data_IF_671477886964
#
_entry.id   IF_671477886964
#
_cell.length_a   1.000
_cell.length_b   1.000
_cell.length_c   1.000
_cell.angle_alpha   90.00
_cell.angle_beta   90.00
_cell.angle_gamma   90.00
#
_symmetry.space_group_name_H-M   'P 1'
#
loop_
_entity.id
_entity.type
_entity.pdbx_description
1 polymer ?
#
# COMPACT_ATOMS: atom_id res chain seq x y z
N UNK A 1 -21.05 -4.54 4.14
CA UNK A 1 -19.56 -4.80 5.26
C UNK A 1 -18.93 -4.37 3.50
N UNK A 2 -17.37 -3.45 3.58
CA UNK A 2 -17.13 -3.01 2.59
C UNK A 2 -15.57 -3.75 3.10
N UNK A 3 -14.75 -4.35 1.71
CA UNK A 3 -13.45 -5.17 1.63
C UNK A 3 -12.43 -4.27 2.27
N UNK A 4 -12.72 -3.38 2.24
CA UNK A 4 -11.49 -2.08 3.13
C UNK A 4 -11.52 -2.53 4.31
N UNK A 5 -12.53 -3.26 4.95
CA UNK A 5 -12.17 -3.55 6.80
C UNK A 5 -10.96 -4.85 7.00
N UNK A 6 -10.89 -5.33 6.09
CA UNK A 6 -9.89 -6.69 5.38
C UNK A 6 -8.56 -7.06 5.45
N UNK A 7 -8.35 -5.51 4.98
CA UNK A 7 -6.29 -4.69 5.39
C UNK A 7 -6.23 -4.84 6.91
N UNK A 8 -6.30 -5.52 7.58
CA UNK A 8 -5.66 -5.76 9.25
C UNK A 8 -4.92 -4.45 9.29
N UNK A 9 -5.41 -3.74 10.06
CA UNK A 9 -4.41 -2.61 10.38
C UNK A 9 -2.90 -2.92 11.40
N UNK A 10 -2.64 -4.12 11.89
CA UNK A 10 -1.49 -4.71 12.10
C UNK A 10 -0.96 -5.26 11.60
N UNK A 11 -1.19 -5.73 10.15
CA UNK A 11 -0.52 -6.70 9.37
C UNK A 11 0.56 -5.64 8.77
N UNK A 12 -0.47 -5.32 8.00
CA UNK A 12 0.76 -3.99 7.06
C UNK A 12 1.80 -3.36 7.66
N UNK A 13 1.68 -2.77 8.53
CA UNK A 13 2.76 -2.29 9.78
C UNK A 13 3.60 -2.97 10.32
N UNK A 14 3.39 -4.51 10.21
CA UNK A 14 4.25 -5.68 10.63
C UNK A 14 5.01 -6.32 9.27
N UNK A 15 4.71 -5.90 8.29
CA UNK A 15 5.51 -6.35 7.19
C UNK A 15 6.36 -5.37 6.79
N UNK A 16 5.95 -3.93 6.87
CA UNK A 16 6.79 -3.34 6.60
C UNK A 16 7.22 -1.83 6.91
N UNK A 17 7.87 -2.34 8.94
CA UNK A 17 8.50 -1.24 9.94
C UNK A 17 8.74 -0.04 9.20
N UNK A 18 9.30 0.64 8.35
CA UNK A 18 9.94 1.81 7.51
C UNK A 18 8.64 2.42 7.69
N UNK A 19 7.53 1.44 7.10
CA UNK A 19 6.37 2.69 6.51
C UNK A 19 5.62 3.21 7.40
N UNK A 20 5.03 4.19 7.49
CA UNK A 20 3.61 4.75 7.81
C UNK A 20 2.87 3.93 8.05
N UNK A 21 1.36 3.79 8.84
CA UNK A 21 0.17 2.95 8.36
C UNK A 21 -0.66 3.37 7.10
N UNK A 22 -0.41 5.29 6.98
CA UNK A 22 -0.65 5.02 5.75
C UNK A 22 -0.11 4.89 4.46
N UNK A 23 0.81 4.94 4.66
CA UNK A 23 2.20 4.21 3.20
C UNK A 23 1.77 2.95 3.09
N UNK A 24 1.63 2.17 4.51
CA UNK A 24 1.54 0.84 4.27
C UNK A 24 0.20 0.20 3.88
N UNK A 25 -1.40 1.10 3.82
CA UNK A 25 -2.21 0.87 3.29
C UNK A 25 -2.11 1.00 1.99
N UNK A 26 -1.73 2.29 1.68
CA UNK A 26 -1.72 2.81 0.04
C UNK A 26 -0.99 1.89 -0.39
N UNK A 27 -0.02 1.33 -0.16
CA UNK A 27 0.97 0.39 -1.00
C UNK A 27 0.20 -0.73 -0.43
N UNK A 28 -0.57 -1.51 0.44
CA UNK A 28 -1.19 -3.09 -0.16
C UNK A 28 -2.50 -3.04 -0.70
N UNK A 29 -3.43 -2.08 -0.83
CA UNK A 29 -4.47 -1.62 -1.61
C UNK A 29 -3.99 -1.48 -3.02
N UNK A 30 -2.94 -0.78 -3.62
CA UNK A 30 -2.33 -0.88 -5.04
C UNK A 30 -1.57 -1.80 -5.39
N UNK A 31 -1.03 -2.86 -4.48
CA UNK A 31 -0.35 -4.46 -5.02
C UNK A 31 -1.37 -5.06 -4.96
N UNK A 32 -2.46 -5.27 -4.23
CA UNK A 32 -3.42 -6.26 -4.36
C UNK A 32 -4.35 -5.67 -5.81
N UNK A 33 -3.74 -5.10 -6.67
CA UNK A 33 -4.55 -4.70 -8.03
C UNK A 33 -5.47 -3.19 -7.94
N UNK A 34 -5.66 -2.74 -6.74
CA UNK A 34 -6.64 -1.73 -6.36
C UNK A 34 -6.51 -0.64 -7.27
N UNK A 35 -7.32 -0.04 -7.79
CA UNK A 35 -7.16 1.46 -8.65
C UNK A 35 -7.32 2.70 -7.70
N UNK A 36 -5.92 3.38 -7.94
CA UNK A 36 -5.53 4.86 -6.87
C UNK A 36 -6.94 5.79 -7.25
N UNK A 37 -7.15 5.76 -8.52
CA UNK A 37 -8.28 7.01 -9.13
C UNK A 37 -9.48 6.54 -8.27
N UNK A 38 -10.17 5.44 -7.51
CA UNK A 38 -11.28 4.72 -7.35
C UNK A 38 -11.06 4.92 -5.84
N UNK A 39 -9.66 4.38 -5.23
CA UNK A 39 -9.02 4.71 -3.67
C UNK A 39 -9.44 6.31 -3.13
N UNK A 40 -8.80 7.36 -4.70
CA UNK A 40 -9.06 8.42 -4.05
C UNK A 40 -9.87 9.29 -4.16
N UNK A 41 -10.77 8.68 -4.99
CA UNK A 41 -12.45 9.21 -4.61
C UNK A 41 -12.94 8.35 -3.72
N UNK A 42 -13.07 7.44 -3.27
CA UNK A 42 -14.09 6.43 -2.29
C UNK A 42 -13.15 7.25 -0.46
N UNK A 43 -12.43 7.80 -0.55
CA UNK A 43 -11.34 8.20 0.90
C UNK A 43 -11.18 9.82 0.69
N UNK A 44 -11.50 10.48 -0.78
CA UNK A 44 -11.49 11.67 -0.65
C UNK A 44 -10.11 12.60 -0.48
N UNK A 45 -8.99 11.46 -0.56
CA UNK A 45 -7.57 11.76 -0.82
C UNK A 45 -7.26 12.38 -2.75
N UNK A 46 -6.51 13.16 -2.73
CA UNK A 46 -5.90 13.81 -3.74
C UNK A 46 -4.80 12.11 -4.29
N UNK A 47 -5.11 11.99 -5.83
CA UNK A 47 -4.79 11.37 -6.31
C UNK A 47 -2.99 11.60 -6.64
N UNK A 48 -2.70 12.38 -6.58
CA UNK A 48 -1.89 12.98 -7.11
C UNK A 48 -0.31 12.67 -5.45
N UNK A 49 -1.40 12.99 -4.36
CA UNK A 49 -0.93 12.50 -2.91
C UNK A 49 -0.30 11.05 -2.85
N UNK A 50 -1.08 10.37 -3.35
CA UNK A 50 -1.15 8.81 -3.15
C UNK A 50 0.00 8.03 -4.51
N UNK A 51 -0.12 8.76 -5.61
CA UNK A 51 1.13 8.51 -6.42
C UNK A 51 2.42 8.66 -5.68
N UNK A 52 2.24 10.22 -4.91
CA UNK A 52 3.65 10.00 -4.24
C UNK A 52 3.81 9.38 -3.09
N UNK A 53 3.28 9.13 -2.83
CA UNK A 53 2.84 7.93 -1.37
C UNK A 53 3.37 6.77 -1.96
N UNK A 54 3.55 6.33 -3.16
CA UNK A 54 4.11 5.05 -3.13
C UNK A 54 5.62 5.54 -3.70
N UNK A 55 5.99 6.37 -4.55
CA UNK A 55 7.56 6.82 -4.74
C UNK A 55 8.19 7.29 -3.42
N UNK A 56 7.42 7.61 -2.41
CA UNK A 56 8.20 7.27 -1.14
C UNK A 56 8.11 6.17 -0.62
N UNK A 57 7.04 4.83 -0.59
CA UNK A 57 7.49 3.85 0.18
C UNK A 57 8.74 3.00 -0.63
N UNK A 58 8.80 3.07 -2.29
CA UNK A 58 9.30 2.82 -2.93
C UNK A 58 11.09 3.20 -2.29
N UNK A 59 10.93 4.19 -1.77
CA UNK A 59 12.78 5.32 -1.25
C UNK A 59 12.38 4.57 0.13
N UNK A 60 11.94 4.66 0.58
CA UNK A 60 11.97 3.76 2.49
C UNK A 60 12.52 2.57 1.91
N UNK A 61 11.77 1.28 0.96
CA UNK A 61 12.22 0.52 1.15
C UNK A 61 13.09 -0.31 -0.24
N UNK A 62 13.88 0.89 -0.32
CA UNK A 62 15.05 0.43 -1.29
C UNK A 62 14.91 -0.12 -2.33
N UNK A 63 13.41 -0.30 -3.22
CA UNK A 63 13.04 -0.84 -3.84
C UNK A 63 12.44 -0.11 -5.51
N UNK A 64 12.76 -0.67 -6.54
CA UNK A 64 11.47 0.07 -7.60
C UNK A 64 10.31 -0.52 -7.00
N UNK A 65 9.56 0.29 -8.12
CA UNK A 65 8.08 -0.11 -8.62
C UNK A 65 7.49 -1.44 -8.92
N UNK A 66 8.33 -2.37 -9.69
CA UNK A 66 8.03 -3.47 -9.99
C UNK A 66 8.16 -4.11 -9.12
N UNK A 67 9.26 -4.39 -8.45
CA UNK A 67 9.56 -5.21 -7.33
C UNK A 67 9.08 -4.89 -6.22
N UNK A 68 8.64 -3.67 -5.86
CA UNK A 68 7.59 -3.34 -4.85
C UNK A 68 6.09 -4.19 -4.54
N UNK A 69 6.03 -4.16 -5.45
CA UNK A 69 4.81 -4.78 -5.88
C UNK A 69 4.96 -6.52 -5.85
N UNK A 70 5.91 -6.96 -6.21
CA UNK A 70 6.21 -8.81 -5.90
C UNK A 70 6.33 -8.69 -4.48
N UNK A 71 7.27 -8.15 -3.98
CA UNK A 71 7.88 -7.87 -2.27
C UNK A 71 6.66 -8.26 -1.39
N UNK A 72 5.73 -6.70 -1.76
CA UNK A 72 4.17 -6.98 -1.16
C UNK A 72 3.70 -8.03 -1.39
N UNK A 73 3.20 -8.68 -1.97
CA UNK A 73 2.55 -9.82 -2.42
C UNK A 73 3.34 -11.20 -1.92
N UNK A 74 4.34 -11.14 -2.03
CA UNK A 74 5.29 -12.55 -1.18
C UNK A 74 5.48 -12.27 0.06
N UNK A 75 5.41 -10.97 0.73
CA UNK A 75 5.27 -10.82 2.14
C UNK A 75 3.89 -11.25 2.90
N UNK A 76 3.03 -10.91 2.12
CA UNK A 76 1.33 -11.32 2.62
C UNK A 76 1.18 -12.84 2.54
N UNK A 77 1.71 -13.50 1.64
CA UNK A 77 1.31 -14.96 0.90
C UNK A 77 2.33 -15.48 2.53
N UNK A 78 3.42 -15.36 3.02
CA UNK A 78 3.84 -15.87 3.83
C UNK A 78 3.68 -15.65 5.72
N UNK A 79 2.59 -15.16 5.75
CA UNK A 79 1.90 -14.72 6.68
C UNK A 79 1.01 -15.91 7.35
#
# INVERSE_FOLDING_TARGET
MSTLKLINKDVTTKLFPELTEKQSQVLMFWALGGNLSAYAKFTGLDLSNLRRTLVRCEEKLNVKEKQLRSLTLMRVIIQ
#
